data_IF_499750722686
#
_entry.id   IF_499750722686
#
_cell.length_a   1.000
_cell.length_b   1.000
_cell.length_c   1.000
_cell.angle_alpha   90.00
_cell.angle_beta   90.00
_cell.angle_gamma   90.00
#
_symmetry.space_group_name_H-M   'P 1'
#
loop_
_entity.id
_entity.type
_entity.pdbx_description
1 polymer ?
#
# COMPACT_ATOMS: atom_id res chain seq x y z
N UNK A 1 -18.56 -62.47 9.90
CA UNK A 1 -18.60 -62.62 8.35
C UNK A 1 -18.47 -61.71 7.69
N UNK A 2 -16.64 -61.12 7.80
CA UNK A 2 -16.41 -60.89 6.15
C UNK A 2 -16.84 -59.71 5.50
N UNK A 3 -16.15 -58.59 5.78
CA UNK A 3 -15.96 -57.61 4.98
C UNK A 3 -14.58 -57.85 4.09
N UNK A 4 -15.71 -58.16 2.75
CA UNK A 4 -14.89 -58.17 1.53
C UNK A 4 -13.57 -56.68 0.83
N UNK A 5 -12.59 -56.68 1.13
CA UNK A 5 -11.86 -56.32 -0.02
C UNK A 5 -12.31 -55.91 -1.14
N UNK A 6 -11.43 -55.11 -1.68
CA UNK A 6 -11.03 -55.17 -2.76
C UNK A 6 -10.41 -53.49 -3.26
N UNK A 7 -8.83 -53.87 -4.21
CA UNK A 7 -7.59 -53.03 -3.92
C UNK A 7 -7.90 -52.06 -5.52
N UNK A 8 -7.03 -50.55 -4.73
CA UNK A 8 -6.74 -49.84 -5.89
C UNK A 8 -5.99 -50.31 -6.71
N UNK A 9 -6.92 -50.24 -8.42
CA UNK A 9 -5.90 -50.79 -9.23
C UNK A 9 -5.85 -49.55 -10.20
N UNK A 10 -4.66 -49.65 -10.75
CA UNK A 10 -3.67 -48.44 -12.14
C UNK A 10 -4.29 -48.38 -12.81
N UNK A 11 -3.89 -47.21 -13.13
CA UNK A 11 -4.13 -46.08 -14.78
C UNK A 11 -4.31 -47.17 -15.66
N UNK A 12 -5.20 -45.97 -17.12
CA UNK A 12 -4.46 -46.45 -18.20
C UNK A 12 -3.76 -44.92 -18.62
N UNK A 13 -2.32 -44.54 -19.25
CA UNK A 13 -2.21 -43.20 -20.23
C UNK A 13 -2.91 -43.78 -21.24
N UNK A 14 -3.73 -42.20 -21.83
CA UNK A 14 -3.56 -41.69 -23.24
C UNK A 14 -3.29 -40.39 -23.86
N UNK A 15 -2.08 -40.37 -24.74
CA UNK A 15 -1.65 -39.54 -25.44
C UNK A 15 -2.80 -38.30 -25.84
N UNK A 16 -2.54 -36.95 -25.68
CA UNK A 16 -3.12 -36.38 -26.80
C UNK A 16 -1.64 -35.37 -27.44
N UNK A 17 -1.15 -35.22 -28.72
CA UNK A 17 -0.44 -34.14 -29.05
C UNK A 17 -0.90 -32.84 -29.56
N UNK A 18 -0.04 -31.93 -29.51
CA UNK A 18 -0.35 -30.71 -29.90
C UNK A 18 1.11 -29.99 -30.71
N UNK A 19 0.67 -29.90 -31.84
CA UNK A 19 1.64 -28.63 -32.78
C UNK A 19 0.74 -27.84 -32.84
N UNK A 20 1.23 -26.49 -32.54
CA UNK A 20 1.42 -25.60 -33.69
C UNK A 20 1.70 -24.25 -33.25
N UNK A 21 2.58 -23.34 -33.22
CA UNK A 21 3.65 -22.34 -33.23
C UNK A 21 2.34 -21.03 -34.03
N UNK A 22 1.86 -20.40 -32.94
CA UNK A 22 1.75 -18.92 -32.88
C UNK A 22 2.52 -17.61 -32.51
N UNK A 23 2.99 -16.90 -33.70
CA UNK A 23 4.17 -15.91 -32.80
C UNK A 23 2.76 -14.75 -32.02
N UNK A 24 3.12 -14.81 -31.08
CA UNK A 24 2.46 -13.61 -30.16
C UNK A 24 3.88 -12.37 -30.68
N UNK A 25 3.35 -11.47 -31.77
CA UNK A 25 3.53 -9.54 -31.58
C UNK A 25 3.47 -9.26 -30.69
N UNK A 26 3.79 -9.12 -29.40
CA UNK A 26 3.70 -8.08 -28.33
C UNK A 26 3.45 -7.01 -28.68
N UNK A 27 3.01 -6.42 -29.49
CA UNK A 27 3.51 -4.83 -29.88
C UNK A 27 4.42 -3.92 -28.28
N UNK A 28 5.00 -3.70 -28.74
CA UNK A 28 5.95 -2.82 -27.74
C UNK A 28 5.21 -1.25 -27.08
N UNK A 29 4.09 -2.19 -26.28
CA UNK A 29 4.29 -0.59 -25.46
C UNK A 29 4.98 -0.44 -24.38
N UNK A 30 5.93 0.55 -24.92
CA UNK A 30 7.30 1.15 -23.99
C UNK A 30 6.30 1.62 -23.31
N UNK A 31 6.14 1.45 -22.25
CA UNK A 31 6.29 2.36 -20.59
C UNK A 31 7.31 3.40 -20.71
N UNK A 32 7.16 4.20 -21.14
CA UNK A 32 7.98 5.72 -20.69
C UNK A 32 7.68 5.88 -19.24
N UNK A 33 8.56 5.14 -18.68
CA UNK A 33 8.64 5.91 -17.18
C UNK A 33 8.89 6.59 -16.79
N UNK A 34 8.37 7.71 -16.73
CA UNK A 34 8.52 9.39 -16.04
C UNK A 34 9.89 9.27 -15.21
N UNK A 35 11.01 9.16 -15.51
CA UNK A 35 11.63 9.58 -14.51
C UNK A 35 11.37 10.75 -14.26
N UNK A 36 10.89 10.84 -12.49
CA UNK A 36 10.67 12.28 -11.48
C UNK A 36 12.30 12.53 -10.93
N UNK A 37 12.65 13.56 -11.29
CA UNK A 37 13.88 14.18 -11.02
C UNK A 37 14.32 13.99 -9.63
N UNK A 38 15.51 13.52 -9.36
CA UNK A 38 16.00 12.84 -7.73
C UNK A 38 16.28 13.99 -7.32
N UNK A 39 15.86 14.48 -7.05
CA UNK A 39 16.47 15.73 -5.74
C UNK A 39 16.69 15.06 -4.41
N UNK A 40 17.98 14.76 -4.03
CA UNK A 40 18.34 15.03 -2.52
C UNK A 40 17.27 15.20 -1.26
N UNK A 41 16.54 14.37 -1.34
CA UNK A 41 15.45 14.45 0.27
C UNK A 41 13.60 14.11 -0.02
N UNK A 42 13.78 13.24 0.86
CA UNK A 42 11.82 12.96 1.05
C UNK A 42 11.03 12.95 -0.14
N UNK A 43 10.95 12.04 -1.23
CA UNK A 43 9.99 11.68 -1.76
C UNK A 43 8.99 11.46 -1.49
N UNK A 44 7.90 11.85 -1.99
CA UNK A 44 6.04 12.40 -1.26
C UNK A 44 5.87 10.81 -2.13
N UNK A 45 4.76 10.09 -1.91
CA UNK A 45 4.33 8.79 -2.41
C UNK A 45 3.67 9.87 -3.72
N UNK A 46 3.15 10.12 -4.58
CA UNK A 46 2.30 10.28 -5.78
C UNK A 46 1.13 10.00 -5.30
N UNK A 47 0.71 9.74 -4.65
CA UNK A 47 -0.77 9.62 -3.88
C UNK A 47 -0.84 9.97 -2.59
N UNK A 48 -0.06 10.94 -2.03
CA UNK A 48 -0.32 11.56 -0.28
C UNK A 48 -0.79 12.65 -0.31
N UNK A 49 -1.69 13.09 -0.65
CA UNK A 49 -2.72 14.52 -0.55
C UNK A 49 -2.63 14.96 1.03
N UNK A 50 -2.88 15.86 1.12
CA UNK A 50 -2.41 16.53 2.61
C UNK A 50 -4.26 16.74 2.89
N UNK A 51 -5.21 16.35 3.68
CA UNK A 51 -6.42 17.12 4.05
C UNK A 51 -6.33 17.97 5.57
N UNK A 52 -6.63 18.49 5.65
CA UNK A 52 -6.87 19.35 6.98
C UNK A 52 -8.00 19.02 7.76
N UNK A 53 -8.51 18.53 8.91
CA UNK A 53 -9.67 18.69 9.72
C UNK A 53 -9.20 19.12 11.07
N UNK A 54 -10.31 19.60 11.75
CA UNK A 54 -10.69 20.09 13.24
C UNK A 54 -10.85 18.71 13.89
N UNK A 55 -10.42 18.68 14.65
CA UNK A 55 -11.19 17.73 16.01
C UNK A 55 -11.88 17.89 16.47
N UNK A 56 -12.98 16.95 16.65
CA UNK A 56 -14.46 17.04 17.20
C UNK A 56 -14.46 18.07 18.35
N UNK A 57 -13.53 17.81 19.14
CA UNK A 57 -13.33 18.87 20.42
C UNK A 57 -12.03 19.85 20.59
N UNK A 58 -12.41 20.44 19.06
CA UNK A 58 -11.11 21.74 18.77
C UNK A 58 -10.23 21.84 19.45
N UNK A 59 -9.69 20.92 20.64
CA UNK A 59 -8.01 21.34 21.22
C UNK A 59 -6.86 20.86 19.88
N UNK A 60 -6.86 20.14 18.73
CA UNK A 60 -5.74 19.98 18.27
C UNK A 60 -6.20 19.97 16.52
N UNK A 61 -5.73 20.21 15.67
CA UNK A 61 -5.42 19.68 14.23
C UNK A 61 -5.07 18.84 13.99
N UNK A 62 -6.01 17.76 12.64
CA UNK A 62 -5.89 16.72 12.54
C UNK A 62 -4.95 16.57 11.23
N UNK A 63 -4.24 15.81 10.67
CA UNK A 63 -3.89 15.61 9.07
C UNK A 63 -4.48 14.41 8.67
N UNK A 64 -5.27 13.83 7.57
CA UNK A 64 -5.43 13.10 6.71
C UNK A 64 -4.21 12.96 5.57
N UNK A 65 -3.22 11.95 5.73
CA UNK A 65 -2.53 11.80 4.08
C UNK A 65 -2.08 10.23 4.09
N UNK A 66 -2.16 9.97 2.79
CA UNK A 66 -2.00 8.60 2.37
C UNK A 66 -2.80 7.90 2.88
N UNK A 67 -3.99 8.09 3.32
CA UNK A 67 -5.11 7.41 3.68
C UNK A 67 -4.94 7.10 5.50
N UNK A 68 -4.32 7.15 6.15
CA UNK A 68 -3.86 7.60 7.45
C UNK A 68 -4.06 9.17 8.44
N UNK A 69 -4.57 8.92 9.49
CA UNK A 69 -4.81 10.07 9.88
C UNK A 69 -3.76 10.53 11.37
N UNK A 70 -3.03 11.57 11.06
CA UNK A 70 -1.80 12.22 12.20
C UNK A 70 -2.58 13.61 12.92
N UNK A 71 -2.27 13.30 14.01
CA UNK A 71 -2.60 14.37 14.85
C UNK A 71 -0.81 15.54 15.14
N UNK A 72 -1.34 16.97 15.02
CA UNK A 72 -0.50 17.54 15.60
C UNK A 72 -0.34 17.49 17.05
N UNK A 73 1.50 17.18 17.37
CA UNK A 73 1.61 17.41 18.62
C UNK A 73 2.71 19.02 18.62
N UNK A 74 3.80 19.55 17.76
CA UNK A 74 4.40 20.39 17.40
C UNK A 74 3.86 21.09 15.99
N UNK A 75 3.77 22.29 15.78
CA UNK A 75 3.47 23.18 14.65
C UNK A 75 4.37 22.17 13.44
N UNK A 76 3.55 21.89 12.71
CA UNK A 76 4.29 21.53 11.44
C UNK A 76 4.80 20.15 11.44
N UNK A 77 4.99 19.62 13.08
CA UNK A 77 4.85 18.12 13.45
C UNK A 77 3.88 16.90 13.87
N UNK A 78 3.62 15.90 13.08
CA UNK A 78 2.73 14.79 13.40
C UNK A 78 3.07 13.44 13.65
N UNK A 79 2.35 12.95 14.48
CA UNK A 79 2.45 11.75 15.14
C UNK A 79 1.25 11.09 14.52
N UNK A 80 0.78 10.17 13.99
CA UNK A 80 0.04 8.86 13.86
C UNK A 80 -0.84 9.35 14.73
N UNK A 81 -2.35 9.63 14.44
CA UNK A 81 -3.51 8.60 15.60
C UNK A 81 -3.22 7.59 16.31
N UNK A 82 -2.74 6.70 15.87
CA UNK A 82 -2.84 4.83 17.04
C UNK A 82 -1.26 5.34 17.35
N UNK A 83 -0.80 6.40 17.62
CA UNK A 83 0.63 6.51 18.19
C UNK A 83 0.51 5.42 19.40
N UNK A 84 -0.79 5.74 20.42
CA UNK A 84 -0.66 4.90 21.52
C UNK A 84 -0.98 3.45 21.54
N UNK A 85 -1.31 2.97 20.24
CA UNK A 85 -1.08 2.00 19.85
C UNK A 85 -0.23 0.71 19.29
N UNK A 86 1.52 2.06 19.61
CA UNK A 86 2.70 1.82 19.30
C UNK A 86 2.52 2.09 17.60
N UNK A 87 1.73 2.72 17.38
CA UNK A 87 2.69 2.93 15.89
C UNK A 87 3.56 4.63 16.08
N UNK A 88 4.66 4.34 15.26
CA UNK A 88 5.73 5.51 14.85
C UNK A 88 6.37 5.85 13.74
N UNK A 89 4.82 5.78 12.89
CA UNK A 89 4.38 6.62 11.96
C UNK A 89 4.28 8.20 12.31
N UNK A 90 5.00 9.11 11.45
CA UNK A 90 5.15 10.81 11.44
C UNK A 90 5.36 11.16 10.16
N UNK A 91 4.68 12.45 10.19
CA UNK A 91 4.57 13.50 9.09
C UNK A 91 4.87 14.94 9.69
N UNK A 92 5.78 15.63 8.36
CA UNK A 92 6.24 16.33 8.77
C UNK A 92 5.57 17.69 7.22
N UNK A 93 5.31 18.39 7.91
CA UNK A 93 4.79 19.90 6.86
C UNK A 93 5.70 20.93 6.84
N UNK A 94 5.31 22.21 5.63
CA UNK A 94 5.51 23.18 5.80
C UNK A 94 4.81 24.16 6.25
N UNK A 95 5.10 25.49 6.01
CA UNK A 95 4.31 26.71 6.67
C UNK A 95 3.17 26.49 5.84
N UNK A 96 3.11 26.14 4.58
CA UNK A 96 1.83 26.28 3.35
C UNK A 96 0.84 25.14 3.42
N UNK A 97 1.47 23.83 4.38
CA UNK A 97 0.42 22.87 4.64
C UNK A 97 0.83 22.05 3.50
N UNK A 98 1.64 21.99 2.82
CA UNK A 98 2.03 20.54 1.92
C UNK A 98 2.59 19.84 2.79
N UNK A 99 2.81 17.94 2.73
CA UNK A 99 3.79 17.37 3.65
C UNK A 99 4.83 17.45 2.94
N UNK A 100 6.14 17.63 3.56
CA UNK A 100 7.63 17.60 3.17
C UNK A 100 8.36 15.82 3.57
N UNK A 101 7.61 15.58 4.38
CA UNK A 101 7.99 14.14 4.49
C UNK A 101 6.86 13.39 5.52
N UNK A 102 6.94 12.05 5.16
CA UNK A 102 6.30 11.35 5.84
C UNK A 102 7.30 9.85 5.79
N UNK A 103 7.08 9.40 7.31
CA UNK A 103 7.47 7.98 7.86
C UNK A 103 6.81 7.19 8.28
N UNK A 104 6.61 6.31 6.97
CA UNK A 104 5.10 5.24 6.90
C UNK A 104 5.45 4.25 7.80
N UNK A 105 5.87 3.67 8.62
CA UNK A 105 5.95 3.19 9.92
C UNK A 105 4.74 2.98 10.31
N UNK A 106 3.54 2.20 10.29
CA UNK A 106 2.55 2.08 10.47
C UNK A 106 2.44 0.62 10.94
N UNK A 107 1.59 0.51 12.23
CA UNK A 107 1.66 -0.90 12.77
C UNK A 107 0.31 -1.74 12.53
N UNK A 108 -0.81 -0.66 11.88
CA UNK A 108 -2.03 -0.87 11.95
C UNK A 108 -2.44 -1.14 10.37
N UNK A 109 -3.29 -1.24 10.12
CA UNK A 109 -4.16 -1.03 8.71
C UNK A 109 -4.96 -0.04 8.61
N UNK A 110 -4.67 1.65 7.65
CA UNK A 110 -5.70 2.78 7.64
C UNK A 110 -6.80 2.78 8.19
N UNK A 111 -7.50 3.14 8.49
CA UNK A 111 -8.77 3.67 9.60
C UNK A 111 -9.61 3.33 8.46
N UNK A 112 -11.19 2.63 8.75
CA UNK A 112 -12.26 3.38 7.63
C UNK A 112 -12.78 4.90 7.73
N UNK A 113 -12.86 5.64 6.43
CA UNK A 113 -12.99 6.73 6.45
C UNK A 113 -14.45 6.97 6.15
#
# INVERSE_FOLDING_TARGET
MSRAEDPCDEQPQVSQRQRTSEPHTEDDLEVQQEETPQVQGQYLPKNCAAKYVKSRYGKKNMLIACGYTFSEYKYNFWYCTKRHHGCKAKAKTNPDRNIVSITSNHNHTPPDL
#
